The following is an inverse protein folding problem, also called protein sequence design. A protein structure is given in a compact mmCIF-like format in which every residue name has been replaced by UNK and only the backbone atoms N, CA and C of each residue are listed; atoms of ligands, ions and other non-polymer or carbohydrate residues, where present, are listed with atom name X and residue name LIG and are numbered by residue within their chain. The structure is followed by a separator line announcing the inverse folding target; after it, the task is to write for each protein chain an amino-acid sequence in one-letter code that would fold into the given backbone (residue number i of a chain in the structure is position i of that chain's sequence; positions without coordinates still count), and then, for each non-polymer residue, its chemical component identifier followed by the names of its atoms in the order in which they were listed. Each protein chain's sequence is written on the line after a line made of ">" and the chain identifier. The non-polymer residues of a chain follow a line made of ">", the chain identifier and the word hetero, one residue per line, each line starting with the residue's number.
data_IF_570429263053
#
_entry.id   IF_570429263053
#
_cell.length_a   1.000
_cell.length_b   1.000
_cell.length_c   1.000
_cell.angle_alpha   90.00
_cell.angle_beta   90.00
_cell.angle_gamma   90.00
#
_symmetry.space_group_name_H-M   'P 1'
#
loop_
_entity.id
_entity.type
_entity.pdbx_description
1 polymer ?
#
# COMPACT_ATOMS: atom_id res chain seq x y z
N UNK A 1 -27.54 -4.44 24.08
CA UNK A 1 -26.56 -4.20 22.84
C UNK A 1 -25.73 -5.02 23.06
N UNK A 2 -24.57 -6.21 24.26
CA UNK A 2 -23.98 -6.68 23.73
C UNK A 2 -23.39 -7.38 22.84
N UNK A 3 -24.37 -8.43 22.42
CA UNK A 3 -24.55 -9.58 21.12
C UNK A 3 -23.87 -8.57 19.80
N UNK A 4 -24.42 -7.91 19.15
CA UNK A 4 -23.61 -6.50 18.14
C UNK A 4 -22.00 -6.70 18.86
N UNK A 5 -21.47 -5.62 19.89
CA UNK A 5 -19.98 -5.93 19.90
C UNK A 5 -19.60 -7.05 20.22
N UNK A 6 -20.04 -8.19 20.39
CA UNK A 6 -19.58 -9.55 20.17
C UNK A 6 -19.14 -10.14 19.18
N UNK A 7 -20.21 -9.93 17.80
CA UNK A 7 -20.12 -10.32 16.69
C UNK A 7 -18.67 -9.28 15.88
N UNK A 8 -18.94 -8.02 16.34
CA UNK A 8 -17.84 -7.16 15.80
C UNK A 8 -16.53 -7.54 16.06
N UNK A 9 -16.15 -7.77 17.37
CA UNK A 9 -15.16 -8.16 17.76
C UNK A 9 -14.58 -9.30 17.36
N UNK A 10 -15.76 -10.56 16.54
CA UNK A 10 -15.41 -11.71 16.26
C UNK A 10 -14.55 -11.47 15.11
N UNK A 11 -15.36 -10.63 13.98
CA UNK A 11 -15.17 -10.04 12.78
C UNK A 11 -13.50 -9.48 12.75
N UNK A 12 -13.22 -8.56 13.39
CA UNK A 12 -12.57 -7.55 13.89
C UNK A 12 -11.26 -8.61 13.72
N UNK A 13 -11.25 -10.05 14.36
CA UNK A 13 -10.50 -11.08 15.22
C UNK A 13 -9.70 -11.74 13.91
N UNK A 14 -10.63 -12.36 13.26
CA UNK A 14 -10.92 -13.03 12.00
C UNK A 14 -9.83 -12.28 11.25
N UNK A 15 -10.75 -11.42 10.79
CA UNK A 15 -9.85 -10.46 10.01
C UNK A 15 -8.18 -9.91 10.16
N UNK A 16 -8.23 -9.67 11.40
CA UNK A 16 -6.98 -9.47 11.74
C UNK A 16 -5.91 -11.08 11.74
N UNK A 17 -6.59 -11.67 11.82
CA UNK A 17 -5.72 -13.08 11.52
C UNK A 17 -5.39 -13.83 10.65
N UNK A 18 -5.89 -13.74 9.51
CA UNK A 18 -6.04 -13.72 8.12
C UNK A 18 -5.15 -12.17 7.41
N UNK A 19 -4.71 -10.89 7.78
CA UNK A 19 -4.18 -10.63 7.38
C UNK A 19 -2.59 -10.68 7.93
N UNK A 20 -2.43 -11.75 8.99
CA UNK A 20 -1.22 -11.75 9.74
C UNK A 20 -0.70 -13.29 9.14
N UNK A 21 -1.70 -13.80 8.58
CA UNK A 21 -1.39 -15.47 7.99
C UNK A 21 -1.21 -14.92 6.38
N UNK A 22 -1.73 -13.84 5.84
CA UNK A 22 -1.10 -13.25 4.17
C UNK A 22 0.17 -13.09 5.10
N UNK A 23 0.47 -12.07 5.82
CA UNK A 23 1.93 -11.59 5.56
C UNK A 23 2.99 -12.44 5.62
N UNK A 24 2.92 -13.72 6.71
CA UNK A 24 3.78 -14.72 7.34
C UNK A 24 3.64 -15.65 5.86
N UNK A 25 2.59 -15.85 5.32
CA UNK A 25 2.46 -16.44 3.94
C UNK A 25 3.36 -15.99 2.58
N UNK A 26 3.11 -14.05 2.90
CA UNK A 26 4.30 -12.86 1.62
C UNK A 26 5.54 -13.54 2.20
N UNK A 27 5.73 -13.66 3.44
CA UNK A 27 6.87 -13.51 3.91
C UNK A 27 8.11 -14.87 3.36
N UNK A 28 7.11 -15.91 3.95
CA UNK A 28 7.75 -17.33 3.82
C UNK A 28 8.06 -17.37 1.68
N UNK A 29 7.11 -16.93 1.12
CA UNK A 29 7.37 -16.20 -0.60
C UNK A 29 8.05 -15.75 -0.59
N UNK A 30 8.66 -14.50 0.26
CA UNK A 30 9.98 -13.74 0.01
C UNK A 30 11.02 -14.27 -0.10
N UNK A 31 11.47 -15.38 1.36
CA UNK A 31 12.52 -16.17 1.29
C UNK A 31 12.69 -17.33 -0.07
N UNK A 32 11.68 -18.15 -0.11
CA UNK A 32 11.61 -18.52 -1.39
C UNK A 32 12.09 -18.42 -2.68
N UNK A 33 11.66 -16.73 -2.92
CA UNK A 33 11.53 -16.46 -4.01
C UNK A 33 13.47 -16.38 -4.42
N UNK A 34 13.88 -15.50 -2.93
CA UNK A 34 15.31 -15.04 -2.65
C UNK A 34 16.53 -16.36 -3.08
N UNK A 35 15.91 -17.43 -2.28
CA UNK A 35 16.76 -18.24 -2.46
C UNK A 35 16.51 -18.95 -3.58
N UNK A 36 15.59 -19.21 -4.60
CA UNK A 36 15.50 -19.95 -6.09
C UNK A 36 15.78 -19.06 -7.22
N UNK A 37 15.62 -17.82 -7.06
CA UNK A 37 15.61 -16.67 -7.86
C UNK A 37 16.88 -16.53 -7.84
N UNK A 38 17.32 -15.83 -7.16
CA UNK A 38 18.71 -14.83 -6.76
C UNK A 38 17.91 -13.07 -6.55
N UNK A 39 19.32 -12.81 -5.95
CA UNK A 39 18.97 -11.11 -6.03
C UNK A 39 18.88 -9.95 -7.27
N UNK A 40 19.79 -10.80 -8.44
CA UNK A 40 20.06 -10.21 -9.70
C UNK A 40 18.23 -10.25 -10.36
N UNK A 41 17.72 -11.25 -10.29
CA UNK A 41 16.56 -11.38 -10.88
C UNK A 41 15.50 -10.81 -10.00
N UNK A 42 15.80 -11.02 -8.92
CA UNK A 42 14.50 -10.22 -8.16
C UNK A 42 14.87 -8.28 -8.17
N UNK A 43 16.20 -7.96 -8.85
CA UNK A 43 16.23 -7.08 -9.16
C UNK A 43 15.62 -6.60 -10.65
N UNK A 44 15.77 -7.30 -10.96
CA UNK A 44 15.10 -7.40 -12.57
C UNK A 44 13.93 -7.39 -12.76
N UNK A 45 13.43 -7.88 -11.60
CA UNK A 45 11.45 -8.24 -10.96
C UNK A 45 11.13 -7.08 -10.95
N UNK A 46 11.83 -6.14 -9.36
CA UNK A 46 11.16 -5.01 -8.97
C UNK A 46 11.33 -3.90 -10.33
N UNK A 47 12.03 -3.83 -11.44
CA UNK A 47 11.65 -2.82 -12.30
C UNK A 47 11.02 -2.95 -13.02
N UNK A 48 10.42 -4.43 -13.29
CA UNK A 48 9.32 -5.02 -14.75
C UNK A 48 7.99 -4.68 -13.53
N UNK A 49 8.20 -4.77 -12.78
CA UNK A 49 6.92 -4.78 -11.21
C UNK A 49 6.47 -2.83 -10.98
N UNK A 50 7.37 -2.04 -11.99
CA UNK A 50 6.69 -0.85 -11.21
C UNK A 50 6.21 -0.51 -13.01
N UNK A 51 6.12 -0.87 -13.97
CA UNK A 51 5.39 -0.99 -15.19
C UNK A 51 3.86 -1.51 -14.88
N UNK A 52 4.17 -2.55 -14.17
CA UNK A 52 2.32 -3.01 -13.57
C UNK A 52 1.94 -2.22 -12.84
N UNK A 53 2.68 -1.74 -11.38
CA UNK A 53 2.20 -0.56 -10.63
C UNK A 53 1.78 0.49 -10.86
N UNK A 54 2.59 0.91 -12.04
CA UNK A 54 1.77 2.37 -12.20
C UNK A 54 0.30 2.27 -13.27
N UNK A 55 0.69 0.92 -13.97
CA UNK A 55 -0.84 0.74 -15.03
C UNK A 55 -1.76 0.21 -14.08
N UNK A 56 -1.56 -0.56 -12.52
CA UNK A 56 -2.68 -0.90 -11.73
C UNK A 56 -3.13 0.69 -11.25
N UNK A 57 -2.29 1.53 -10.61
CA UNK A 57 -2.65 2.75 -10.14
C UNK A 57 -3.60 3.52 -11.30
N UNK A 58 -3.23 3.32 -12.58
CA UNK A 58 -4.33 3.99 -13.30
C UNK A 58 -5.53 3.47 -13.69
N UNK A 59 -5.64 2.13 -13.81
CA UNK A 59 -6.83 0.71 -14.00
C UNK A 59 -7.57 1.13 -12.95
N UNK A 60 -6.79 0.43 -11.36
CA UNK A 60 -8.10 0.05 -10.25
C UNK A 60 -7.81 0.80 -9.21
N UNK A 61 -6.98 1.28 -8.99
CA UNK A 61 -6.88 2.24 -7.55
C UNK A 61 -8.46 3.34 -7.80
N UNK A 62 -8.45 3.94 -8.71
CA UNK A 62 -10.20 5.02 -8.85
C UNK A 62 -10.82 4.39 -8.68
N UNK A 63 -10.81 2.65 -9.76
CA UNK A 63 -11.96 1.77 -9.39
C UNK A 63 -12.25 1.05 -8.21
N UNK A 64 -11.54 0.58 -7.57
CA UNK A 64 -11.69 0.26 -5.98
C UNK A 64 -12.54 0.93 -5.16
N UNK A 65 -12.23 2.53 -5.21
CA UNK A 65 -12.73 3.33 -4.38
C UNK A 65 -14.39 3.65 -4.81
N UNK A 66 -14.99 3.39 -6.54
CA UNK A 66 -15.45 3.79 -6.74
C UNK A 66 -16.55 2.75 -6.45
N UNK A 67 -16.12 1.39 -6.72
CA UNK A 67 -17.37 0.02 -6.37
C UNK A 67 -17.54 -0.09 -4.98
N UNK A 68 -16.65 0.40 -4.39
CA UNK A 68 -16.66 0.05 -2.48
C UNK A 68 -17.81 1.13 -2.33
N UNK A 69 -17.53 2.50 -2.99
CA UNK A 69 -18.55 3.45 -2.50
C UNK A 69 -20.02 2.97 -3.17
N UNK A 70 -19.72 3.11 -4.32
CA UNK A 70 -21.31 2.73 -4.99
C UNK A 70 -22.10 1.70 -4.55
N UNK A 71 -20.96 0.49 -4.29
CA UNK A 71 -21.62 -1.40 -4.02
C UNK A 71 -22.27 -0.76 -2.24
N UNK A 72 -21.83 0.13 -1.45
CA UNK A 72 -22.58 0.49 -0.07
C UNK A 72 -23.92 1.11 -0.49
N UNK A 73 -23.57 2.06 -1.10
CA UNK A 73 -24.47 2.48 -1.46
C UNK A 73 -26.16 2.01 -2.08
N UNK A 74 -25.73 1.34 -3.46
CA UNK A 74 -26.84 0.41 -4.36
C UNK A 74 -26.98 -0.90 -3.31
N UNK A 75 -26.61 -1.32 -2.37
CA UNK A 75 -26.94 -2.91 -1.88
C UNK A 75 -28.68 -3.14 -1.22
N UNK A 76 -29.21 -1.43 -1.05
CA UNK A 76 -30.40 -0.92 -0.58
C UNK A 76 -31.24 -1.54 -1.29
N UNK A 77 -31.18 -1.25 -2.78
CA UNK A 77 -31.88 -1.00 -4.02
C UNK A 77 -32.09 -2.54 -4.48
N UNK A 78 -31.62 -3.48 -4.01
CA UNK A 78 -31.67 -4.56 -4.29
C UNK A 78 -30.34 -5.61 -4.95
N UNK A 79 -30.17 -6.72 -5.88
CA UNK A 79 -29.11 -7.48 -6.30
C UNK A 79 -28.81 -6.87 -7.81
N UNK A 80 -29.84 -5.88 -8.45
CA UNK A 80 -30.13 -5.72 -9.48
C UNK A 80 -29.45 -4.50 -9.99
N UNK A 81 -28.71 -3.80 -8.68
CA UNK A 81 -28.39 -2.28 -8.69
C UNK A 81 -26.97 -2.88 -8.71
N UNK A 82 -26.40 -4.16 -7.81
CA UNK A 82 -25.33 -4.55 -7.86
C UNK A 82 -24.26 -4.96 -9.22
N UNK A 83 -25.60 -5.54 -10.25
CA UNK A 83 -24.91 -6.27 -10.99
C UNK A 83 -25.00 -4.57 -12.49
N UNK A 84 -25.62 -3.99 -12.23
CA UNK A 84 -25.77 -2.98 -13.23
C UNK A 84 -24.41 -1.95 -13.07
N UNK A 85 -24.24 -2.13 -11.56
CA UNK A 85 -22.89 -1.22 -10.69
C UNK A 85 -20.91 -2.29 -11.41
N UNK A 86 -21.68 -3.26 -11.23
CA UNK A 86 -20.48 -4.42 -12.10
C UNK A 86 -20.26 -4.22 -13.41
N UNK A 87 -21.44 -3.92 -14.22
CA UNK A 87 -21.36 -4.09 -15.92
C UNK A 87 -20.99 -2.72 -15.88
N UNK A 88 -20.96 -1.41 -15.34
CA UNK A 88 -20.48 -0.11 -15.35
C UNK A 88 -18.96 -0.47 -15.14
N UNK A 89 -18.38 -0.71 -13.79
CA UNK A 89 -17.15 -0.68 -13.02
C UNK A 89 -16.45 -1.76 -14.48
N UNK A 90 -16.45 -2.90 -14.87
CA UNK A 90 -15.63 -3.41 -15.95
C UNK A 90 -16.26 -2.92 -17.58
N UNK A 91 -17.29 -1.77 -18.28
CA UNK A 91 -16.75 -1.53 -19.07
C UNK A 91 -15.80 -0.40 -19.08
N UNK A 92 -15.66 0.61 -18.06
CA UNK A 92 -15.06 1.25 -17.62
C UNK A 92 -13.38 0.68 -17.30
N UNK A 93 -13.27 0.07 -16.68
CA UNK A 93 -12.20 -0.67 -16.64
C UNK A 93 -11.78 -1.45 -18.03
N UNK A 94 -11.93 -2.20 -18.41
CA UNK A 94 -12.23 -2.70 -20.18
C UNK A 94 -11.45 -1.28 -20.89
N UNK A 95 -11.85 -0.33 -20.86
CA UNK A 95 -11.06 0.94 -21.53
C UNK A 95 -10.26 1.57 -21.18
N UNK A 96 -9.91 1.68 -19.96
CA UNK A 96 -8.53 2.08 -19.37
C UNK A 96 -7.66 1.33 -19.31
N UNK A 97 -7.78 -0.08 -20.01
CA UNK A 97 -6.66 -1.00 -19.78
C UNK A 97 -6.54 -1.04 -21.07
N UNK A 98 -7.11 -1.02 -22.08
CA UNK A 98 -6.84 -1.09 -23.94
C UNK A 98 -5.96 0.27 -23.95
N UNK A 99 -6.33 1.45 -23.20
CA UNK A 99 -5.56 2.80 -23.16
C UNK A 99 -3.90 2.71 -22.50
N UNK A 100 -3.59 1.92 -21.71
CA UNK A 100 -2.30 1.03 -21.45
C UNK A 100 -2.06 0.12 -21.81
N UNK A 101 -2.41 -0.72 -22.14
CA UNK A 101 -2.17 -2.39 -22.84
C UNK A 101 -1.57 -2.17 -24.41
N UNK A 102 -2.53 -1.25 -24.98
CA UNK A 102 -2.17 -0.71 -26.54
C UNK A 102 -0.66 -0.30 -26.28
N UNK A 103 -0.21 0.86 -26.19
CA UNK A 103 0.64 1.50 -25.95
C UNK A 103 1.88 0.35 -25.15
N UNK A 104 2.11 -0.11 -24.36
CA UNK A 104 2.78 -0.99 -23.95
C UNK A 104 3.32 -2.48 -24.55
N UNK A 105 2.01 -2.62 -25.26
CA UNK A 105 2.00 -3.99 -25.98
C UNK A 105 3.12 -3.37 -27.09
N UNK A 106 2.37 -2.76 -27.70
CA UNK A 106 3.31 -1.71 -28.89
C UNK A 106 4.64 -1.29 -28.34
N UNK A 107 5.07 -0.98 -27.85
CA UNK A 107 6.92 -0.48 -26.97
C UNK A 107 7.39 -0.88 -26.44
N UNK A 108 6.78 -2.18 -26.13
CA UNK A 108 7.60 -3.46 -25.33
C UNK A 108 8.77 -3.60 -25.43
N UNK A 109 9.30 -3.40 -26.44
CA UNK A 109 10.61 -3.86 -26.69
C UNK A 109 11.39 -2.73 -26.44
N UNK A 110 11.05 -1.41 -26.72
CA UNK A 110 11.40 -0.12 -26.50
C UNK A 110 11.80 0.18 -24.98
N UNK A 111 10.62 -0.12 -24.28
CA UNK A 111 10.48 -0.57 -22.33
C UNK A 111 11.49 -1.47 -22.03
N UNK A 112 11.76 -3.03 -22.61
CA UNK A 112 12.59 -3.46 -22.44
C UNK A 112 14.16 -3.36 -22.21
N UNK A 113 14.70 -2.33 -23.62
CA UNK A 113 15.67 -2.08 -23.75
C UNK A 113 16.14 -0.84 -23.53
N UNK A 114 15.70 -0.15 -23.48
CA UNK A 114 16.20 1.48 -22.74
C UNK A 114 15.06 1.75 -21.49
N UNK A 115 14.24 1.43 -20.75
CA UNK A 115 14.22 1.72 -19.57
C UNK A 115 14.59 0.86 -18.57
N UNK A 116 14.11 -0.87 -18.75
CA UNK A 116 14.60 -1.77 -18.00
C UNK A 116 16.12 -2.65 -18.28
N UNK A 117 16.25 -2.20 -19.60
CA UNK A 117 17.71 -2.61 -19.97
C UNK A 117 17.97 -3.80 -20.18
N UNK A 118 17.07 -4.70 -20.74
CA UNK A 118 16.97 -6.33 -21.09
C UNK A 118 16.58 -6.42 -21.75
N UNK A 119 16.71 -6.66 -23.07
CA UNK A 119 15.35 -7.57 -24.01
C UNK A 119 15.12 -8.66 -23.47
N UNK A 120 15.85 -9.60 -22.84
CA UNK A 120 14.72 -10.75 -22.47
C UNK A 120 13.77 -10.48 -21.64
N UNK A 121 13.28 -9.76 -20.61
CA UNK A 121 11.99 -9.53 -20.21
C UNK A 121 10.74 -9.18 -20.66
N UNK A 122 11.23 -8.53 -22.86
CA UNK A 122 10.04 -8.19 -23.26
C UNK A 122 8.84 -9.11 -23.32
N UNK A 123 9.34 -10.48 -23.28
CA UNK A 123 7.94 -11.59 -22.78
C UNK A 123 7.43 -11.04 -21.99
N UNK A 124 7.84 -10.65 -20.49
CA UNK A 124 7.60 -10.73 -19.20
C UNK A 124 6.29 -10.13 -19.47
N UNK A 125 6.87 -8.47 -19.93
CA UNK A 125 5.77 -7.61 -20.60
C UNK A 125 4.28 -8.28 -20.88
N UNK A 126 4.31 -8.55 -21.78
CA UNK A 126 3.46 -9.08 -22.45
C UNK A 126 2.79 -10.25 -21.06
N UNK A 127 2.90 -10.67 -20.33
CA UNK A 127 2.83 -11.21 -19.38
C UNK A 127 2.30 -10.60 -17.66
N UNK A 128 2.92 -9.48 -17.98
CA UNK A 128 2.56 -8.45 -17.01
C UNK A 128 1.10 -7.94 -17.51
N UNK A 129 1.16 -7.49 -18.65
CA UNK A 129 -0.46 -6.76 -19.29
C UNK A 129 -1.81 -8.16 -18.90
N UNK A 130 -1.33 -9.46 -19.14
CA UNK A 130 -2.34 -10.21 -18.63
C UNK A 130 -2.74 -10.23 -17.09
N UNK A 131 -1.60 -10.17 -16.69
CA UNK A 131 -1.68 -10.41 -15.21
C UNK A 131 -2.42 -8.63 -14.58
N UNK A 132 -2.41 -7.57 -15.22
CA UNK A 132 -2.94 -6.47 -14.90
C UNK A 132 -4.28 -6.70 -15.15
N UNK A 133 -5.33 -7.37 -16.51
CA UNK A 133 -6.35 -7.84 -16.62
C UNK A 133 -7.14 -8.28 -15.90
N UNK A 134 -6.65 -9.70 -15.71
CA UNK A 134 -6.71 -10.70 -14.05
C UNK A 134 -7.20 -9.57 -13.06
N UNK A 135 -5.84 -8.67 -12.16
CA UNK A 135 -5.93 -7.88 -10.92
C UNK A 135 -6.97 -7.74 -11.34
N UNK A 136 -7.71 -6.63 -12.37
CA UNK A 136 -8.29 -5.85 -12.32
C UNK A 136 -9.83 -6.04 -12.44
N UNK A 137 -9.96 -7.41 -12.63
CA UNK A 137 -11.50 -8.05 -12.60
C UNK A 137 -11.48 -8.75 -11.42
N UNK A 138 -10.95 -9.32 -10.73
CA UNK A 138 -10.55 -9.95 -9.60
C UNK A 138 -11.21 -8.56 -8.25
N UNK A 139 -9.64 -7.17 -8.90
CA UNK A 139 -9.97 -6.15 -7.34
C UNK A 139 -11.62 -5.67 -7.74
N UNK A 140 -12.19 -5.64 -8.72
CA UNK A 140 -13.43 -5.81 -8.82
C UNK A 140 -14.77 -6.38 -8.38
N UNK A 141 -14.54 -7.19 -8.01
CA UNK A 141 -15.08 -8.52 -7.34
C UNK A 141 -15.31 -8.22 -5.84
N UNK A 142 -13.73 -8.28 -5.48
CA UNK A 142 -13.36 -7.98 -4.10
C UNK A 142 -13.99 -6.34 -3.46
N UNK A 143 -14.05 -5.41 -4.35
CA UNK A 143 -14.42 -4.27 -4.06
C UNK A 143 -16.12 -4.51 -3.97
N UNK A 144 -16.53 -5.26 -4.54
CA UNK A 144 -18.00 -5.37 -4.75
C UNK A 144 -18.61 -5.92 -3.13
N UNK A 145 -17.89 -7.38 -2.60
CA UNK A 145 -18.00 -8.03 -1.88
C UNK A 145 -17.63 -7.21 -0.67
N UNK A 146 -16.25 -5.97 -0.68
CA UNK A 146 -16.23 -5.28 0.82
C UNK A 146 -17.23 -3.75 0.63
N UNK A 147 -17.69 -3.46 -0.19
CA UNK A 147 -19.00 -2.39 -0.58
C UNK A 147 -20.15 -2.98 -0.03
N UNK A 148 -20.73 -4.05 -0.44
CA UNK A 148 -21.61 -5.08 0.33
C UNK A 148 -21.74 -6.15 1.80
N UNK A 149 -20.52 -5.30 2.43
CA UNK A 149 -20.12 -5.93 3.80
C UNK A 149 -19.94 -7.65 4.27
N UNK A 150 -19.16 -8.06 2.73
CA UNK A 150 -18.82 -9.43 2.71
C UNK A 150 -17.54 -9.58 2.91
N UNK A 151 -16.15 -9.10 3.27
CA UNK A 151 -15.17 -8.80 3.39
C UNK A 151 -14.72 -9.65 3.69
N UNK A 152 -15.33 -10.93 4.57
CA UNK A 152 -14.68 -12.01 4.79
C UNK A 152 -14.60 -13.35 3.35
N UNK A 153 -15.08 -12.77 2.87
CA UNK A 153 -14.78 -13.38 1.01
C UNK A 153 -13.52 -13.13 0.41
N UNK A 154 -13.28 -11.52 0.52
CA UNK A 154 -12.24 -11.15 0.08
C UNK A 154 -10.78 -11.52 0.70
N UNK A 155 -10.55 -11.71 2.16
CA UNK A 155 -9.38 -12.52 2.84
C UNK A 155 -10.06 -14.13 2.16
N UNK A 156 -10.44 -14.59 2.00
CA UNK A 156 -10.30 -16.64 1.69
C UNK A 156 -9.59 -15.98 0.26
N UNK A 157 -10.58 -15.39 -0.80
CA UNK A 157 -9.69 -15.27 -2.33
C UNK A 157 -8.02 -14.68 -2.26
N UNK A 158 -8.12 -14.06 -1.13
CA UNK A 158 -6.09 -13.33 -1.23
C UNK A 158 -5.63 -14.55 -0.38
N UNK A 159 -6.18 -15.76 0.57
CA UNK A 159 -5.16 -16.75 1.12
C UNK A 159 -5.35 -17.76 -0.47
N UNK A 160 -6.10 -17.80 -0.88
CA UNK A 160 -6.60 -18.82 -2.10
C UNK A 160 -5.04 -18.33 -3.26
N UNK A 161 -5.26 -17.05 -3.62
CA UNK A 161 -4.30 -16.29 -4.41
C UNK A 161 -2.77 -16.41 -4.05
N UNK A 162 -2.72 -16.13 -2.81
CA UNK A 162 -0.98 -16.19 -2.29
C UNK A 162 -0.59 -17.38 -2.11
N UNK A 163 -1.35 -18.33 -1.73
CA UNK A 163 -1.30 -19.92 -1.74
C UNK A 163 -1.03 -20.79 -2.92
N UNK A 164 -1.66 -20.08 -4.11
CA UNK A 164 -1.36 -20.65 -5.33
C UNK A 164 -0.07 -20.05 -5.63
N UNK A 165 0.25 -18.92 -5.77
CA UNK A 165 1.30 -17.93 -6.02
C UNK A 165 2.13 -18.79 -5.87
N UNK A 166 2.73 -18.96 -4.59
CA UNK A 166 3.66 -19.90 -3.66
C UNK A 166 3.98 -20.77 -4.69
N UNK A 167 3.17 -21.77 -4.80
CA UNK A 167 2.86 -23.01 -5.51
C UNK A 167 3.56 -22.84 -7.05
N UNK A 168 3.02 -22.16 -7.85
CA UNK A 168 3.12 -21.86 -9.03
C UNK A 168 4.46 -21.25 -9.18
N UNK A 169 4.97 -20.51 -8.66
CA UNK A 169 5.97 -19.51 -8.78
C UNK A 169 6.95 -20.50 -8.48
N UNK A 170 7.11 -21.17 -7.71
CA UNK A 170 7.98 -22.36 -7.02
C UNK A 170 8.20 -23.38 -8.10
N UNK A 171 6.90 -24.16 -8.46
CA UNK A 171 7.12 -25.10 -9.88
C UNK A 171 7.96 -24.59 -11.13
N UNK A 172 7.18 -23.41 -11.47
CA UNK A 172 7.77 -22.77 -12.67
C UNK A 172 9.16 -22.41 -12.88
N UNK A 173 9.42 -21.80 -11.54
CA UNK A 173 11.51 -21.48 -11.45
C UNK A 173 12.18 -22.82 -11.27
N UNK A 174 11.61 -23.77 -10.26
CA UNK A 174 12.17 -24.97 -10.54
C UNK A 174 12.17 -26.39 -11.97
N UNK A 175 11.00 -25.64 -12.51
CA UNK A 175 10.68 -26.40 -13.81
C UNK A 175 11.11 -25.99 -15.30
N UNK A 176 11.37 -24.93 -15.08
CA UNK A 176 11.66 -24.22 -16.51
C UNK A 176 12.47 -23.33 -17.20
N UNK A 177 13.34 -22.90 -16.11
CA UNK A 177 14.09 -22.09 -15.97
C UNK A 177 15.47 -22.42 -16.57
N UNK A 178 15.72 -21.72 -17.70
CA UNK A 178 17.45 -21.80 -18.10
C UNK A 178 18.60 -21.25 -17.32
N UNK A 179 18.50 -20.98 -16.03
CA UNK A 179 18.98 -20.05 -15.32
C UNK A 179 19.18 -18.62 -15.72
N UNK A 180 18.97 -17.81 -16.94
CA UNK A 180 18.68 -16.89 -17.04
C UNK A 180 18.05 -16.13 -16.23
N UNK A 181 18.41 -14.84 -15.77
CA UNK A 181 17.31 -14.11 -14.46
C UNK A 181 15.90 -13.93 -15.55
N UNK A 182 16.00 -13.01 -16.88
CA UNK A 182 14.77 -12.65 -17.58
C UNK A 182 14.03 -14.14 -17.13
N UNK A 183 14.60 -15.30 -17.77
CA UNK A 183 13.45 -16.52 -17.92
C UNK A 183 13.00 -17.20 -16.38
N UNK A 184 13.75 -16.45 -15.23
CA UNK A 184 13.67 -16.11 -13.75
C UNK A 184 11.99 -15.67 -13.38
N UNK A 185 12.05 -14.47 -13.77
CA UNK A 185 11.31 -12.92 -13.85
C UNK A 185 9.94 -13.25 -14.81
N UNK A 186 10.26 -14.48 -16.01
CA UNK A 186 9.26 -14.73 -16.71
C UNK A 186 8.05 -15.64 -16.18
N UNK A 187 8.92 -16.52 -15.34
CA UNK A 187 8.46 -17.80 -14.67
C UNK A 187 7.82 -17.03 -13.37
N UNK A 188 8.03 -16.02 -12.21
CA UNK A 188 7.30 -15.46 -11.77
C UNK A 188 6.60 -15.03 -12.17
N UNK A 189 5.91 -14.10 -13.09
CA UNK A 189 5.16 -13.49 -13.71
C UNK A 189 4.08 -14.58 -13.74
N UNK A 190 4.30 -15.49 -14.21
CA UNK A 190 3.18 -16.36 -15.28
C UNK A 190 3.01 -16.87 -13.83
N UNK A 191 3.78 -17.10 -12.46
CA UNK A 191 2.96 -17.93 -11.42
C UNK A 191 2.10 -17.30 -10.38
N UNK A 192 2.15 -15.35 -11.42
CA UNK A 192 1.18 -14.70 -10.14
C UNK A 192 -0.08 -15.10 -11.58
N UNK A 193 -0.15 -14.71 -12.60
CA UNK A 193 -1.33 -14.80 -13.27
C UNK A 193 -2.00 -16.00 -13.39
N UNK A 194 -1.47 -17.45 -13.39
CA UNK A 194 -1.94 -18.35 -12.74
C UNK A 194 -2.82 -18.39 -11.54
N UNK A 195 -1.96 -17.33 -10.52
CA UNK A 195 -2.68 -17.07 -9.02
C UNK A 195 -4.06 -16.69 -8.98
N UNK A 196 -3.99 -15.37 -9.82
CA UNK A 196 -5.00 -14.62 -10.13
C UNK A 196 -6.27 -15.46 -10.65
N UNK A 197 -6.05 -16.57 -11.44
CA UNK A 197 -7.30 -17.23 -11.83
C UNK A 197 -7.83 -18.19 -10.65
N UNK A 198 -7.33 -18.19 -10.01
CA UNK A 198 -7.82 -19.21 -8.04
C UNK A 198 -8.59 -17.96 -7.88
N UNK A 199 -8.34 -16.96 -7.19
CA UNK A 199 -9.00 -15.34 -6.79
C UNK A 199 -10.03 -15.56 -7.49
N UNK A 200 -9.66 -15.32 -8.91
CA UNK A 200 -11.26 -15.11 -9.39
C UNK A 200 -12.40 -15.93 -9.46
N UNK A 201 -11.62 -17.59 -9.33
CA UNK A 201 -12.38 -18.17 -9.47
C UNK A 201 -13.37 -18.26 -7.53
N UNK A 202 -13.12 -17.99 -6.96
CA UNK A 202 -13.45 -17.82 -5.26
C UNK A 202 -14.28 -17.14 -5.53
N UNK A 203 -14.08 -15.80 -5.90
CA UNK A 203 -14.58 -14.77 -5.86
C UNK A 203 -15.99 -14.50 -6.92
N UNK A 204 -15.76 -15.56 -8.02
CA UNK A 204 -17.29 -15.46 -8.93
C UNK A 204 -18.19 -16.57 -8.38
N UNK A 205 -17.33 -17.50 -8.03
CA UNK A 205 -18.18 -18.27 -7.26
C UNK A 205 -19.35 -18.11 -6.12
N UNK A 206 -18.42 -16.84 -5.42
CA UNK A 206 -19.93 -16.44 -4.28
C UNK A 206 -20.47 -15.17 -5.18
N UNK A 207 -19.55 -14.61 -6.20
CA UNK A 207 -20.74 -13.65 -6.92
C UNK A 207 -21.95 -14.28 -7.36
N UNK A 208 -21.96 -15.08 -7.88
CA UNK A 208 -22.82 -15.52 -9.03
C UNK A 208 -23.77 -16.64 -7.46
N UNK A 209 -23.16 -17.36 -6.55
CA UNK A 209 -24.65 -17.48 -5.25
C UNK A 209 -24.78 -16.29 -5.02
N UNK A 210 -24.83 -15.58 -5.11
CA UNK A 210 -25.15 -13.96 -4.08
C UNK A 210 -25.89 -13.40 -4.80
N UNK A 211 -25.45 -13.05 -5.92
CA UNK A 211 -25.68 -12.00 -7.02
C UNK A 211 -26.60 -12.19 -8.20
N UNK A 212 -26.67 -13.66 -8.54
CA UNK A 212 -26.87 -13.93 -9.92
C UNK A 212 -28.11 -15.01 -9.59
N UNK A 213 -28.53 -15.44 -8.63
CA UNK A 213 -29.62 -16.35 -8.17
C UNK A 213 -31.02 -15.79 -7.67
N UNK A 214 -31.01 -14.54 -7.39
CA UNK A 214 -32.18 -14.02 -6.58
C UNK A 214 -32.76 -13.14 -8.04
N UNK A 215 -34.03 -13.09 -7.81
CA UNK A 215 -35.18 -12.54 -8.72
C UNK A 215 -34.85 -10.75 -8.96
N UNK A 216 -35.24 -11.28 -10.12
CA UNK A 216 -35.39 -9.86 -11.03
C UNK A 216 -36.52 -8.63 -11.17
N UNK A 217 -36.18 -8.11 -9.41
CA UNK A 217 -37.45 -6.85 -9.61
C UNK A 217 -36.68 -6.16 -10.70
N UNK A 218 -37.38 -5.72 -11.31
CA UNK A 218 -37.05 -4.30 -12.10
C UNK A 218 -37.35 -3.00 -11.28
N UNK A 219 -36.41 -2.70 -10.56
CA UNK A 219 -36.56 -1.32 -9.59
C UNK A 219 -35.66 -0.31 -10.76
N UNK A 220 -36.28 1.11 -10.86
CA UNK A 220 -35.63 2.25 -11.61
C UNK A 220 -34.57 2.30 -10.57
N UNK A 221 -33.39 2.27 -10.95
CA UNK A 221 -31.94 2.69 -10.58
C UNK A 221 -31.66 4.13 -10.94
N UNK A 222 -32.37 5.01 -11.05
CA UNK A 222 -31.83 6.48 -11.39
C UNK A 222 -31.10 7.00 -11.05
N UNK A 223 -30.18 6.93 -9.82
CA UNK A 223 -28.91 7.26 -9.46
C UNK A 223 -27.55 6.59 -9.79
N UNK A 224 -27.72 5.69 -10.44
CA UNK A 224 -26.89 4.67 -10.83
C UNK A 224 -26.28 5.20 -12.44
N UNK A 225 -25.48 6.08 -12.50
CA UNK A 225 -24.78 6.40 -14.32
C UNK A 225 -23.40 6.48 -13.85
N UNK A 226 -23.16 5.96 -15.45
CA UNK A 226 -21.66 6.62 -15.65
C UNK A 226 -21.53 7.62 -15.25
N UNK A 227 -21.94 8.75 -15.41
CA UNK A 227 -21.48 9.97 -14.49
C UNK A 227 -21.08 9.83 -13.09
N UNK A 228 -22.12 9.61 -12.70
CA UNK A 228 -21.70 9.41 -10.70
C UNK A 228 -20.66 8.63 -10.82
N UNK A 229 -20.28 7.14 -11.82
CA UNK A 229 -19.12 6.72 -11.18
C UNK A 229 -18.14 7.14 -11.52
N UNK A 230 -17.68 8.05 -12.65
CA UNK A 230 -16.99 8.75 -13.07
C UNK A 230 -16.34 9.83 -12.30
N UNK A 231 -16.97 10.80 -11.52
CA UNK A 231 -17.16 11.42 -10.31
C UNK A 231 -16.11 10.84 -9.36
N UNK A 232 -16.32 9.12 -8.40
CA UNK A 232 -15.58 9.37 -7.98
C UNK A 232 -14.37 8.95 -8.29
N UNK A 233 -14.24 7.91 -9.31
CA UNK A 233 -13.58 7.32 -10.21
C UNK A 233 -12.13 8.43 -10.41
N UNK A 234 -12.37 9.27 -10.94
CA UNK A 234 -11.58 10.57 -11.60
C UNK A 234 -10.68 10.55 -10.52
N UNK A 235 -10.99 11.59 -9.48
CA UNK A 235 -10.22 11.82 -8.52
C UNK A 235 -9.48 10.78 -7.37
N UNK A 236 -10.00 9.75 -7.38
CA UNK A 236 -9.11 8.36 -7.34
C UNK A 236 -8.80 8.23 -7.71
N UNK A 237 -8.46 8.22 -8.57
CA UNK A 237 -7.39 7.46 -9.76
C UNK A 237 -6.54 8.86 -10.08
N UNK A 238 -6.63 9.63 -10.20
CA UNK A 238 -5.73 10.98 -10.15
C UNK A 238 -4.36 10.98 -8.63
N UNK A 239 -5.12 10.45 -7.55
CA UNK A 239 -4.63 10.39 -6.33
C UNK A 239 -3.93 9.31 -6.43
N UNK A 240 -4.27 8.03 -7.05
CA UNK A 240 -3.36 6.86 -7.23
C UNK A 240 -2.01 6.88 -8.16
N UNK A 241 -2.65 7.77 -9.24
CA UNK A 241 -1.31 8.17 -10.27
C UNK A 241 -0.27 8.73 -10.03
N UNK A 242 -0.73 9.98 -9.00
CA UNK A 242 0.17 10.75 -8.52
C UNK A 242 1.61 10.19 -7.41
N UNK A 243 0.84 9.26 -6.11
CA UNK A 243 1.67 8.51 -5.62
C UNK A 243 2.67 7.53 -6.09
N UNK A 244 2.02 6.44 -6.80
CA UNK A 244 2.74 5.68 -8.06
C UNK A 244 3.41 6.07 -8.99
N UNK A 245 3.65 7.39 -9.23
CA UNK A 245 4.08 7.48 -10.66
C UNK A 245 5.54 7.89 -10.04
N UNK A 246 5.40 8.64 -8.77
CA UNK A 246 6.84 9.09 -8.42
C UNK A 246 7.94 8.24 -7.86
N UNK A 247 7.19 7.09 -7.32
CA UNK A 247 7.97 5.73 -6.51
C UNK A 247 8.36 5.27 -7.90
N UNK A 248 7.82 4.83 -9.03
CA UNK A 248 7.93 4.18 -9.99
C UNK A 248 9.38 4.95 -10.62
N UNK A 249 9.31 6.04 -11.10
CA UNK A 249 9.93 6.98 -11.79
C UNK A 249 11.58 6.86 -10.77
N UNK A 250 11.27 7.23 -9.22
CA UNK A 250 12.49 6.45 -8.65
C UNK A 250 13.09 5.31 -8.79
N UNK A 251 12.65 4.10 -8.84
CA UNK A 251 13.07 2.94 -8.58
C UNK A 251 13.42 2.68 -10.27
N UNK A 252 12.57 3.60 -10.94
CA UNK A 252 13.58 2.95 -12.76
C UNK A 252 14.90 4.06 -13.18
N UNK A 253 14.99 5.13 -12.65
CA UNK A 253 15.95 6.23 -12.62
C UNK A 253 17.60 5.34 -11.45
N UNK A 254 17.54 4.35 -10.70
CA UNK A 254 17.88 3.97 -9.64
C UNK A 254 19.21 3.35 -10.59
N UNK A 255 18.74 2.32 -11.32
CA UNK A 255 20.17 1.76 -11.54
C UNK A 255 20.95 1.99 -12.48
N UNK A 256 20.54 3.29 -13.35
CA UNK A 256 21.26 4.10 -14.25
C UNK A 256 21.96 5.52 -13.28
N UNK A 257 21.70 5.35 -11.85
CA UNK A 257 22.34 6.31 -11.18
C UNK A 257 23.54 5.54 -10.69
N UNK A 258 23.00 4.49 -10.19
CA UNK A 258 24.55 3.62 -9.78
C UNK A 258 25.27 2.87 -10.58
N UNK A 259 24.69 2.92 -12.02
CA UNK A 259 26.02 2.69 -13.12
C UNK A 259 26.83 3.87 -13.34
N UNK A 260 26.14 5.39 -12.77
CA UNK A 260 27.44 6.38 -13.32
C UNK A 260 28.30 6.79 -11.62
N UNK A 261 27.95 6.15 -10.84
CA UNK A 261 28.40 5.88 -9.10
C UNK A 261 29.34 4.71 -9.54
N UNK A 262 29.75 4.18 -10.52
CA UNK A 262 30.66 2.96 -10.30
C UNK A 262 30.11 1.66 -10.64
N UNK A 263 29.18 1.34 -10.33
CA UNK A 263 28.66 -0.20 -10.04
C UNK A 263 28.55 -0.84 -11.47
N UNK A 264 28.39 -1.71 -11.94
CA UNK A 264 28.37 -3.15 -12.78
C UNK A 264 26.61 -2.88 -12.75
N UNK A 265 25.96 -3.72 -14.05
CA UNK A 265 25.00 -3.36 -13.87
C UNK A 265 24.03 -4.82 -13.33
N UNK A 266 25.09 -5.75 -13.17
CA UNK A 266 24.29 -6.55 -12.01
C UNK A 266 24.55 -6.16 -10.42
N UNK A 267 25.50 -5.33 -10.28
CA UNK A 267 25.50 -4.90 -9.13
C UNK A 267 24.64 -3.84 -8.45
N UNK A 268 24.05 -3.63 -9.72
CA UNK A 268 23.10 -2.20 -9.31
C UNK A 268 21.81 -3.07 -8.99
N UNK A 269 21.49 -4.15 -10.06
CA UNK A 269 20.14 -4.99 -9.96
C UNK A 269 20.31 -6.16 -8.89
N UNK A 270 21.18 -6.21 -7.65
CA UNK A 270 21.51 -7.41 -6.93
C UNK A 270 21.18 -6.02 -5.76
N UNK A 271 21.82 -4.68 -5.73
CA UNK A 271 21.40 -3.62 -4.61
C UNK A 271 19.63 -3.38 -4.50
N UNK A 272 19.05 -3.22 -5.82
CA UNK A 272 18.09 -2.99 -6.24
C UNK A 272 17.01 -4.14 -5.19
N UNK A 273 17.43 -5.24 -5.75
CA UNK A 273 17.13 -7.01 -5.41
C UNK A 273 16.65 -6.93 -3.55
N UNK A 274 18.03 -6.94 -3.56
CA UNK A 274 18.47 -6.50 -1.62
C UNK A 274 17.90 -5.64 -1.19
N UNK A 275 17.65 -4.17 -1.29
CA UNK A 275 16.88 -3.25 -0.87
C UNK A 275 15.86 -3.87 -0.68
N UNK A 276 14.66 -3.76 -2.40
CA UNK A 276 13.29 -3.75 -1.77
C UNK A 276 12.89 -5.55 -2.19
N UNK A 277 13.38 -5.84 -2.06
CA UNK A 277 13.25 -7.59 -2.10
C UNK A 277 13.77 -8.63 -1.39
N UNK A 278 15.20 -8.09 -0.04
CA UNK A 278 15.09 -9.02 1.10
C UNK A 278 15.14 -7.43 2.36
N UNK A 279 15.62 -7.06 2.56
CA UNK A 279 16.10 -6.11 3.45
C UNK A 279 14.36 -5.13 4.00
N UNK A 280 13.96 -3.77 3.20
CA UNK A 280 12.45 -3.80 3.06
C UNK A 280 11.23 -4.20 3.68
N UNK A 281 11.36 -5.55 2.88
CA UNK A 281 9.63 -6.11 3.37
C UNK A 281 10.32 -6.81 5.17
N UNK A 282 11.09 -6.68 5.40
CA UNK A 282 11.41 -7.86 6.48
C UNK A 282 11.40 -6.61 7.54
N UNK A 283 11.90 -5.74 7.18
CA UNK A 283 12.15 -4.02 8.14
C UNK A 283 10.74 -3.14 8.44
N UNK A 284 10.13 -3.64 7.62
CA UNK A 284 8.77 -2.98 7.50
C UNK A 284 7.20 -3.30 7.83
N UNK A 285 7.65 -5.41 8.10
CA UNK A 285 6.48 -6.31 8.51
C UNK A 285 5.97 -5.55 9.97
N UNK A 286 6.68 -5.16 11.07
CA UNK A 286 5.26 -4.28 12.13
C UNK A 286 4.57 -3.07 11.49
N UNK A 287 4.71 -2.56 9.96
CA UNK A 287 3.83 -1.76 9.95
C UNK A 287 2.66 -2.31 9.82
N UNK A 288 1.82 -3.73 9.66
CA UNK A 288 0.77 -3.99 9.78
C UNK A 288 -0.05 -3.61 10.78
N UNK A 289 0.31 -3.82 12.07
CA UNK A 289 -0.09 -3.44 13.96
C UNK A 289 -0.41 -1.90 13.39
N UNK A 290 0.19 -0.63 12.70
CA UNK A 290 0.03 0.57 12.66
C UNK A 290 -1.03 0.99 11.71
N UNK A 291 -1.14 -0.13 10.20
CA UNK A 291 -1.92 0.16 9.80
C UNK A 291 -3.51 -0.78 10.25
N UNK A 292 -3.49 -1.63 10.89
CA UNK A 292 -4.71 -2.17 11.71
C UNK A 292 -5.07 -0.60 12.55
N UNK A 293 -4.33 -0.50 13.66
CA UNK A 293 -4.43 0.47 14.39
C UNK A 293 -5.30 1.50 13.89
N UNK A 294 -4.82 2.42 12.62
CA UNK A 294 -5.03 3.25 11.92
C UNK A 294 -6.46 3.18 11.11
N UNK A 295 -6.59 1.67 10.78
CA UNK A 295 -8.43 1.66 9.82
C UNK A 295 -9.68 2.05 11.24
N UNK A 296 -8.89 1.53 12.34
CA UNK A 296 -9.80 1.62 13.39
C UNK A 296 -10.05 3.13 13.92
N UNK A 297 -8.99 4.24 13.95
CA UNK A 297 -9.27 4.88 14.41
C UNK A 297 -9.43 5.88 13.65
N UNK A 298 -9.35 5.59 11.85
CA UNK A 298 -9.76 6.25 10.93
C UNK A 298 -11.47 7.34 11.38
N UNK A 299 -12.48 6.22 11.24
CA UNK A 299 -13.88 6.45 11.37
C UNK A 299 -14.05 6.80 12.67
N UNK A 300 -13.40 6.70 13.87
CA UNK A 300 -13.34 7.01 15.54
C UNK A 300 -12.95 8.94 15.27
N UNK A 301 -11.79 8.96 14.28
CA UNK A 301 -11.63 10.29 14.74
C UNK A 301 -12.21 11.06 13.40
N UNK A 302 -12.80 11.02 12.41
CA UNK A 302 -13.85 11.39 11.64
C UNK A 302 -15.28 11.93 11.95
N UNK A 303 -15.80 10.67 12.95
CA UNK A 303 -16.92 11.47 13.93
C UNK A 303 -16.35 12.47 14.75
N UNK A 304 -15.69 12.30 15.59
CA UNK A 304 -14.64 13.08 16.83
C UNK A 304 -15.21 14.93 16.08
N UNK A 305 -14.54 14.41 14.49
CA UNK A 305 -14.07 15.78 14.21
C UNK A 305 -15.72 16.58 13.92
N UNK A 306 -16.56 15.53 12.98
CA UNK A 306 -17.56 16.05 12.78
C UNK A 306 -18.63 16.86 13.60
N UNK A 307 -18.60 16.14 15.11
CA UNK A 307 -19.37 16.11 16.51
C UNK A 307 -18.93 17.13 16.84
N UNK A 308 -17.51 18.28 16.59
CA UNK A 308 -16.71 19.27 17.27
C UNK A 308 -15.83 19.06 18.40
N UNK A 309 -15.80 17.63 18.71
CA UNK A 309 -15.11 17.64 20.25
C UNK A 309 -13.88 17.31 20.14
N UNK A 310 -13.32 18.39 20.62
CA UNK A 310 -12.04 18.57 20.22
C UNK A 310 -11.03 18.03 21.48
N UNK A 311 -11.51 17.52 22.71
CA UNK A 311 -11.17 16.76 24.22
C UNK A 311 -10.97 15.31 23.36
N UNK A 312 -11.66 14.30 22.69
CA UNK A 312 -12.13 13.17 21.62
C UNK A 312 -10.82 13.12 20.89
N UNK A 313 -11.10 14.25 19.87
CA UNK A 313 -9.74 15.03 18.71
C UNK A 313 -8.38 14.64 19.72
N UNK A 314 -8.46 15.16 20.04
CA UNK A 314 -6.41 15.40 20.71
C UNK A 314 -6.12 14.13 21.50
N UNK A 315 -7.00 13.32 21.99
CA UNK A 315 -6.88 12.01 22.75
C UNK A 315 -6.72 10.93 21.72
N UNK A 316 -7.72 11.07 20.61
CA UNK A 316 -7.26 9.98 19.53
C UNK A 316 -6.33 10.18 18.60
N UNK A 317 -5.64 11.36 18.10
CA UNK A 317 -4.40 11.79 17.49
C UNK A 317 -3.16 11.53 18.40
N UNK A 318 -3.04 11.40 19.88
CA UNK A 318 -2.37 11.51 20.90
C UNK A 318 -1.96 9.35 21.31
N UNK A 319 -3.64 8.89 21.26
CA UNK A 319 -3.17 7.69 20.97
C UNK A 319 -2.46 7.07 19.61
N UNK A 320 -2.87 7.59 18.41
CA UNK A 320 -2.46 7.15 17.05
C UNK A 320 -0.93 7.31 17.21
N UNK A 321 -0.58 8.44 17.59
CA UNK A 321 1.47 8.44 17.90
C UNK A 321 1.82 7.61 18.66
N UNK A 322 1.07 7.77 19.47
CA UNK A 322 1.99 6.84 20.34
C UNK A 322 1.87 5.21 19.97
N UNK A 323 0.85 4.36 19.31
CA UNK A 323 0.47 3.15 18.94
C UNK A 323 1.61 3.07 17.35
N UNK A 324 2.11 4.41 17.05
CA UNK A 324 3.14 4.36 16.13
C UNK A 324 3.98 4.28 16.09
N UNK A 325 4.35 5.19 17.67
CA UNK A 325 5.94 4.71 18.09
C UNK A 325 6.43 3.05 18.79
N UNK A 326 4.91 2.53 19.73
CA UNK A 326 5.72 1.48 19.82
C UNK A 326 6.02 0.59 19.59
N UNK A 327 5.92 -0.23 18.18
CA UNK A 327 6.43 -0.96 16.94
C UNK A 327 8.25 -0.33 17.11
N UNK A 328 8.50 0.93 16.78
CA UNK A 328 9.55 1.32 16.39
C UNK A 328 10.75 1.19 17.87
N UNK A 329 9.94 1.50 18.92
CA UNK A 329 10.81 1.69 20.14
C UNK A 329 10.65 0.05 20.43
N UNK A 330 9.95 -0.95 20.54
CA UNK A 330 9.83 -2.24 20.94
C UNK A 330 10.65 -3.26 20.02
N UNK A 331 10.27 -3.03 18.92
CA UNK A 331 10.33 -3.70 17.50
C UNK A 331 12.14 -3.16 16.94
N UNK A 332 11.79 -2.25 15.84
CA UNK A 332 12.37 -1.67 15.58
C UNK A 332 14.05 -1.44 15.76
N UNK A 333 14.26 -0.30 16.95
CA UNK A 333 15.23 -0.02 17.58
C UNK A 333 16.14 -0.81 18.34
N UNK A 334 15.69 -1.81 18.60
CA UNK A 334 16.23 -2.80 19.70
C UNK A 334 16.78 -3.90 18.64
N UNK A 335 16.11 -4.25 17.58
CA UNK A 335 16.59 -5.57 16.97
C UNK A 335 17.76 -4.67 15.63
N UNK A 336 17.74 -3.44 15.45
CA UNK A 336 19.19 -3.05 14.66
C UNK A 336 19.86 -3.84 14.40
N UNK A 337 21.05 -4.30 15.94
CA UNK A 337 21.97 -5.07 16.07
C UNK A 337 21.71 -6.25 15.62
N UNK A 338 20.61 -6.97 15.71
CA UNK A 338 20.36 -8.22 15.20
C UNK A 338 20.00 -8.48 13.80
N UNK A 339 19.30 -7.27 13.42
CA UNK A 339 18.39 -7.84 12.34
C UNK A 339 19.76 -7.85 10.74
N UNK A 340 21.20 -7.63 10.81
CA UNK A 340 21.68 -8.49 9.90
C UNK A 340 21.86 -9.95 9.92
N UNK A 341 21.95 -10.48 11.14
CA UNK A 341 21.94 -12.00 11.49
C UNK A 341 20.69 -12.49 10.91
N UNK A 342 19.86 -12.18 11.30
CA UNK A 342 18.50 -12.52 11.46
C UNK A 342 17.98 -12.55 9.87
N UNK A 343 18.32 -11.73 8.95
CA UNK A 343 18.49 -11.41 7.31
C UNK A 343 19.29 -12.31 7.07
N UNK A 344 20.53 -12.34 7.33
CA UNK A 344 21.28 -13.88 6.83
C UNK A 344 20.84 -15.32 7.51
N UNK A 345 20.21 -15.54 8.39
CA UNK A 345 20.13 -17.06 8.90
C UNK A 345 18.46 -17.49 8.00
N UNK A 346 17.69 -16.58 7.45
CA UNK A 346 16.16 -16.15 6.66
C UNK A 346 16.53 -16.30 5.08
N UNK A 347 17.17 -15.34 4.69
CA UNK A 347 17.30 -15.10 2.98
C UNK A 347 19.30 -15.96 2.46
N UNK A 348 20.38 -16.34 3.65
CA UNK A 348 21.37 -16.59 3.18
C UNK A 348 22.29 -15.32 2.99
N UNK A 349 21.61 -14.21 2.99
CA UNK A 349 22.70 -12.47 2.70
C UNK A 349 22.88 -12.03 3.52
N UNK A 350 24.33 -11.71 3.96
CA UNK A 350 25.18 -10.70 4.61
C UNK A 350 24.87 -8.88 4.51
N UNK A 351 23.81 -8.56 4.32
CA UNK A 351 23.52 -7.22 3.85
C UNK A 351 24.63 -5.99 5.14
N UNK A 352 25.09 -5.01 4.60
CA UNK A 352 25.86 -4.36 5.24
C UNK A 352 25.16 -3.75 6.39
N UNK A 353 25.62 -3.48 7.51
CA UNK A 353 24.70 -3.39 8.96
C UNK A 353 24.30 -1.86 8.81
N UNK A 354 25.21 -1.02 8.45
CA UNK A 354 24.80 0.84 8.14
C UNK A 354 23.34 1.00 6.89
N UNK A 355 23.53 0.38 5.84
CA UNK A 355 22.27 -0.19 5.01
C UNK A 355 21.11 -0.15 5.58
N UNK A 356 21.11 -1.82 6.48
CA UNK A 356 20.23 -2.05 7.53
C UNK A 356 19.45 -1.10 8.35
N UNK A 357 20.89 -0.33 9.00
CA UNK A 357 20.25 1.22 9.80
C UNK A 357 19.00 1.87 9.41
N UNK A 358 19.98 2.34 8.11
CA UNK A 358 19.29 3.78 7.69
C UNK A 358 18.05 3.21 7.06
N UNK A 359 17.42 2.26 6.63
CA UNK A 359 16.25 1.18 6.30
C UNK A 359 15.15 1.44 7.07
N UNK A 360 16.30 0.93 8.42
CA UNK A 360 15.26 0.96 9.52
C UNK A 360 14.93 2.21 10.01
N UNK A 361 15.93 3.19 10.15
CA UNK A 361 15.49 4.61 10.17
C UNK A 361 13.82 5.52 9.45
N UNK A 362 14.43 4.78 7.95
CA UNK A 362 13.38 5.12 7.17
C UNK A 362 12.08 4.61 7.70
N UNK A 363 11.65 3.38 7.92
CA UNK A 363 10.62 2.99 8.05
C UNK A 363 10.17 3.61 9.47
N UNK A 364 11.02 3.55 10.16
CA UNK A 364 10.49 4.38 11.65
C UNK A 364 9.62 5.86 11.13
N UNK A 365 10.10 6.59 10.22
CA UNK A 365 9.91 7.88 9.70
C UNK A 365 8.54 7.18 8.98
N UNK A 366 8.43 6.31 8.33
CA UNK A 366 6.98 6.04 7.47
C UNK A 366 5.70 5.43 8.58
N UNK A 367 6.30 5.14 9.81
CA UNK A 367 5.32 5.11 10.58
C UNK A 367 4.03 5.76 11.12
N UNK A 368 4.96 7.27 11.42
CA UNK A 368 4.66 7.98 11.51
C UNK A 368 3.95 9.04 10.50
N UNK A 369 4.35 8.79 9.21
CA UNK A 369 3.70 9.37 8.33
C UNK A 369 3.49 8.89 7.70
N UNK A 370 2.65 7.62 7.73
CA UNK A 370 1.02 6.92 7.43
C UNK A 370 0.16 7.44 8.85
N UNK A 371 0.56 7.60 9.78
CA UNK A 371 -0.48 7.77 11.11
C UNK A 371 -0.73 9.50 10.51
N UNK A 372 -0.09 9.97 10.45
CA UNK A 372 -0.36 11.74 10.10
C UNK A 372 -1.24 11.95 9.15
N UNK A 373 -0.97 11.11 7.41
CA UNK A 373 -2.32 11.06 6.71
C UNK A 373 -3.20 10.28 7.09
N UNK A 374 -3.17 9.27 8.11
CA UNK A 374 -4.65 8.94 8.26
C UNK A 374 -5.52 10.13 8.97
N UNK A 375 -4.47 10.59 9.95
CA UNK A 375 -5.80 12.03 10.86
C UNK A 375 -5.84 13.10 9.70
N UNK A 376 -4.94 13.44 8.96
CA UNK A 376 -5.35 14.94 8.07
C UNK A 376 -6.42 14.13 7.18
N UNK A 377 -6.53 13.17 6.71
CA UNK A 377 -7.53 12.28 6.05
C UNK A 377 -8.89 12.52 6.53
N UNK A 378 -8.77 12.05 8.37
CA UNK A 378 -9.91 11.87 9.07
C UNK A 378 -10.40 13.59 8.98
N UNK A 379 -9.18 14.53 9.24
CA UNK A 379 -9.94 15.88 9.02
C UNK A 379 -10.13 16.47 8.14
N UNK A 380 -10.33 15.54 6.76
CA UNK A 380 -10.96 16.13 5.91
C UNK A 380 -9.92 17.44 4.61
N UNK A 381 -8.37 17.13 5.26
CA UNK A 381 -7.73 17.71 4.49
C UNK A 381 -6.91 17.02 3.55
N UNK A 382 -7.65 16.23 2.47
CA UNK A 382 -6.96 15.85 1.28
C UNK A 382 -6.11 15.99 0.53
N UNK A 383 -6.90 17.52 0.33
CA UNK A 383 -5.20 18.38 -0.99
C UNK A 383 -4.66 18.57 -0.31
N UNK A 384 -4.48 19.13 1.16
CA UNK A 384 -2.59 18.97 1.92
C UNK A 384 -2.07 17.40 2.05
N UNK A 385 -2.83 16.97 2.17
CA UNK A 385 -1.71 15.60 2.04
C UNK A 385 -1.42 15.16 0.51
N UNK A 386 -2.06 15.59 -0.18
CA UNK A 386 -1.46 15.20 -1.71
C UNK A 386 -0.69 16.74 -1.74
N UNK A 387 -1.25 17.34 -1.47
CA UNK A 387 0.39 18.72 -1.70
C UNK A 387 1.51 18.46 -1.32
N UNK A 388 1.83 17.83 0.06
CA UNK A 388 2.97 17.25 0.61
C UNK A 388 3.40 15.86 0.17
N UNK A 389 3.08 15.30 0.06
CA UNK A 389 3.26 14.42 -0.89
C UNK A 389 4.40 14.14 -1.99
N UNK A 390 3.10 15.30 -3.18
CA UNK A 390 4.15 15.48 -4.28
C UNK A 390 5.35 16.46 -3.65
N UNK A 391 5.03 17.32 -2.61
CA UNK A 391 6.30 18.18 -2.23
C UNK A 391 7.67 17.52 -2.32
N UNK A 392 7.30 15.65 -1.24
CA UNK A 392 8.47 15.56 -0.77
C UNK A 392 8.78 14.16 -1.60
N UNK A 393 7.99 13.82 -2.66
CA UNK A 393 8.45 13.15 -3.69
C UNK A 393 9.26 13.59 -4.77
N UNK A 394 9.28 14.66 -5.12
CA UNK A 394 9.88 15.86 -5.67
C UNK A 394 11.03 16.01 -5.39
N UNK A 395 11.19 16.44 -3.57
CA UNK A 395 12.40 16.24 -3.30
C UNK A 395 13.42 15.20 -3.43
N UNK A 396 12.79 13.77 -3.05
CA UNK A 396 13.22 12.63 -3.13
C UNK A 396 13.68 11.99 -4.36
N UNK A 397 13.20 12.03 -5.47
CA UNK A 397 13.45 12.37 -6.64
C UNK A 397 14.94 13.15 -7.44
N UNK A 398 14.31 14.15 -6.76
CA UNK A 398 16.14 15.00 -6.94
C UNK A 398 17.29 14.72 -6.37
N UNK A 399 17.01 14.17 -5.36
CA UNK A 399 18.01 13.79 -4.41
C UNK A 399 18.40 12.62 -4.61
N UNK A 400 17.67 12.11 -5.29
CA UNK A 400 18.19 9.90 -5.88
C UNK A 400 19.41 10.86 -6.99
N UNK A 401 18.59 11.82 -8.01
CA UNK A 401 19.08 12.36 -8.76
C UNK A 401 20.81 12.24 -8.69
N UNK A 402 20.82 13.08 -7.50
CA UNK A 402 22.42 13.84 -7.36
C UNK A 402 23.33 12.90 -6.83
N UNK A 403 23.12 12.08 -5.37
CA UNK A 403 23.48 11.55 -4.37
C UNK A 403 23.62 10.18 -4.55
N UNK A 404 23.03 9.18 -5.44
CA UNK A 404 22.74 8.19 -5.77
C UNK A 404 23.72 7.74 -7.04
N UNK A 405 24.12 8.70 -7.92
CA UNK A 405 25.08 8.70 -8.81
C UNK A 405 26.60 9.38 -8.25
N UNK A 406 26.98 9.66 -7.17
CA UNK A 406 28.07 10.35 -6.12
C UNK A 406 28.70 8.75 -5.96
N UNK A 407 30.14 8.81 -6.49
CA UNK A 407 30.95 7.57 -6.29
C UNK A 407 30.97 7.02 -4.71
N UNK A 408 30.88 8.15 -3.69
CA UNK A 408 30.90 7.89 -2.50
C UNK A 408 30.42 7.43 -1.72
N UNK A 409 28.54 7.75 -2.43
CA UNK A 409 27.45 7.23 -1.63
C UNK A 409 26.61 6.05 -2.20
N UNK A 410 26.89 6.27 -3.06
CA UNK A 410 25.71 4.88 -4.08
C UNK A 410 24.68 5.13 -3.45
N UNK A 411 24.44 3.30 -3.00
CA UNK A 411 23.12 3.20 -2.59
C UNK A 411 22.88 4.24 -1.01
N UNK A 412 23.52 4.02 0.03
CA UNK A 412 23.26 5.35 0.69
C UNK A 412 22.88 6.74 0.27
N UNK A 413 23.28 7.22 -0.88
CA UNK A 413 22.51 8.21 -1.15
C UNK A 413 21.53 8.23 -1.74
N UNK A 414 20.94 7.08 -2.33
CA UNK A 414 19.64 6.64 -2.47
C UNK A 414 18.65 6.50 -1.10
N UNK A 415 19.37 5.53 0.25
CA UNK A 415 18.71 5.74 1.51
C UNK A 415 18.36 6.99 2.01
N UNK A 416 19.31 8.19 1.42
CA UNK A 416 19.38 9.18 2.87
C UNK A 416 18.19 9.85 1.75
N UNK A 417 18.44 10.09 0.41
CA UNK A 417 17.59 10.91 -0.48
C UNK A 417 15.98 10.53 0.19
N UNK A 418 15.48 9.24 0.66
CA UNK A 418 14.41 8.53 0.88
C UNK A 418 14.21 9.06 2.06
N UNK A 419 14.59 8.87 3.36
CA UNK A 419 14.69 9.53 4.54
C UNK A 419 14.38 11.02 4.56
N UNK A 420 14.95 12.09 3.78
CA UNK A 420 15.03 12.93 3.91
C UNK A 420 13.31 13.29 3.06
N UNK A 421 13.32 12.84 2.01
CA UNK A 421 11.97 13.21 1.73
C UNK A 421 10.60 12.83 2.26
N UNK A 422 10.67 11.62 3.16
CA UNK A 422 9.87 11.50 4.04
C UNK A 422 9.62 11.96 5.05
N UNK A 423 10.94 12.42 5.38
CA UNK A 423 10.85 13.23 6.62
C UNK A 423 10.44 14.68 6.60
N UNK A 424 10.16 15.06 5.07
CA UNK A 424 10.16 16.16 5.05
C UNK A 424 8.47 16.04 5.09
N UNK A 425 8.22 14.81 4.44
CA UNK A 425 6.96 14.99 4.06
C UNK A 425 5.74 14.85 5.69
N UNK A 426 6.31 14.37 6.43
CA UNK A 426 6.43 13.93 8.12
C UNK A 426 6.42 15.29 8.94
N UNK A 427 7.21 16.30 8.52
CA UNK A 427 7.16 17.55 8.63
C UNK A 427 6.11 18.35 8.41
N UNK A 428 6.03 18.23 7.02
CA UNK A 428 4.76 19.12 7.12
C UNK A 428 3.66 19.01 7.21
N UNK A 429 2.98 17.41 7.31
CA UNK A 429 1.71 16.58 8.06
C UNK A 429 2.12 17.39 9.54
N UNK A 430 2.99 17.32 10.13
CA UNK A 430 2.65 17.31 11.90
C UNK A 430 2.14 19.12 11.76
N UNK A 431 2.96 19.81 11.20
CA UNK A 431 2.63 21.22 11.08
C UNK A 431 1.21 21.69 10.86
N UNK A 432 0.87 20.80 9.47
CA UNK A 432 -0.73 20.77 9.11
C UNK A 432 -1.67 20.25 10.38
N UNK A 433 -1.17 19.62 10.75
CA UNK A 433 -2.01 18.23 12.32
C UNK A 433 -2.29 19.56 13.11
N UNK A 434 -0.99 20.30 13.31
CA UNK A 434 -0.86 20.86 14.80
C UNK A 434 -1.67 22.86 14.40
N UNK A 435 -1.74 23.07 13.12
CA UNK A 435 -2.56 23.66 13.00
C UNK A 435 -3.61 23.84 13.49
N UNK A 436 -4.09 22.85 12.18
CA UNK A 436 -5.64 22.20 12.21
C UNK A 436 -6.53 22.01 13.79
N UNK A 437 -5.31 21.30 14.86
CA UNK A 437 -6.19 21.30 16.13
C UNK A 437 -6.25 22.13 17.09
N UNK A 438 -5.33 23.61 16.36
CA UNK A 438 -5.20 25.31 17.09
C UNK A 438 -6.88 25.60 16.84
N UNK A 439 -6.50 25.57 15.56
CA UNK A 439 -8.07 26.00 14.74
C UNK A 439 -9.69 25.32 15.29
N UNK A 440 -9.63 24.00 16.08
CA UNK A 440 -10.82 23.56 16.19
C UNK A 440 -10.87 24.06 17.79
N UNK A 441 -10.07 23.96 18.70
CA UNK A 441 -9.61 24.28 20.18
C UNK A 441 -9.99 26.11 19.70
N UNK A 442 -9.76 26.45 19.37
CA UNK A 442 -10.21 28.38 18.99
C UNK A 442 -12.16 27.85 19.12
N UNK A 443 -12.25 27.25 17.94
CA UNK A 443 -13.78 26.95 17.78
C UNK A 443 -14.86 26.78 18.96
N UNK A 444 -13.95 25.46 19.65
CA UNK A 444 -14.59 24.93 21.10
C UNK A 444 -14.76 25.90 22.04
N UNK A 445 -13.77 26.67 21.92
CA UNK A 445 -13.60 28.14 23.12
C UNK A 445 -14.70 29.11 23.08
N UNK A 446 -14.77 29.20 21.60
CA UNK A 446 -15.98 30.07 21.29
C UNK A 446 -17.80 29.70 21.26
N UNK A 447 -17.62 28.33 21.62
CA UNK A 447 -18.83 28.34 21.74
C UNK A 447 -19.24 27.80 23.15
N UNK A 448 -18.35 26.87 23.98
CA UNK A 448 -19.00 26.90 25.41
C UNK A 448 -17.93 27.10 26.24
N UNK A 449 -17.40 27.64 26.91
CA UNK A 449 -16.29 28.80 27.30
C UNK A 449 -16.03 27.77 29.08
N UNK A 450 -16.80 26.85 29.04
CA UNK A 450 -16.82 25.90 30.56
C UNK A 450 -16.16 24.40 30.00
N UNK A 451 -16.04 24.12 28.75
CA UNK A 451 -15.37 23.21 28.08
C UNK A 451 -13.77 23.38 27.93
N UNK A 452 -13.58 24.61 27.34
CA UNK A 452 -12.31 25.80 27.06
C UNK A 452 -11.38 25.21 28.30
N UNK A 453 -12.16 25.30 29.58
CA UNK A 453 -11.27 25.42 30.80
C UNK A 453 -10.78 24.03 31.86
N UNK A 454 -11.86 23.21 31.20
CA UNK A 454 -11.27 21.99 31.48
C UNK A 454 -10.23 21.19 30.37
N UNK A 455 -10.72 21.34 29.22
CA UNK A 455 -9.39 20.72 28.38
C UNK A 455 -8.09 21.54 28.56
N UNK A 456 -7.85 22.57 28.71
CA UNK A 456 -6.88 23.49 29.72
C UNK A 456 -5.79 22.71 30.63
N UNK A 457 -6.76 22.47 31.40
CA UNK A 457 -6.73 22.05 33.10
C UNK A 457 -6.47 20.82 33.06
N UNK A 458 -6.71 19.65 31.42
CA UNK A 458 -6.24 18.22 31.94
C UNK A 458 -5.13 18.01 30.49
N UNK A 459 -5.21 19.10 29.83
CA UNK A 459 -3.67 19.69 28.92
C UNK A 459 -2.51 19.60 30.25
N UNK A 460 -2.85 20.32 31.11
CA UNK A 460 -1.87 21.05 32.12
C UNK A 460 -1.52 20.18 33.44
N UNK A 461 -2.64 19.12 33.47
CA UNK A 461 -2.19 18.15 34.38
C UNK A 461 -1.41 16.72 33.64
N UNK A 462 -1.77 16.57 32.36
CA UNK A 462 -1.15 15.33 31.86
C UNK A 462 0.61 15.94 31.45
N UNK A 463 0.90 17.19 31.22
CA UNK A 463 1.83 17.94 31.35
C UNK A 463 3.10 17.77 32.35
N UNK A 464 2.38 17.37 33.95
CA UNK A 464 3.43 17.65 35.33
C UNK A 464 3.31 16.29 35.38
N UNK A 465 4.51 15.41 35.62
CA UNK A 465 4.87 13.99 36.09
C UNK A 465 4.41 14.61 37.53
N UNK A 466 3.79 12.99 38.19
CA UNK A 466 3.43 13.56 39.58
C UNK A 466 4.55 13.41 40.36
N UNK A 467 5.03 14.94 40.79
CA UNK A 467 6.31 14.86 41.96
C UNK A 467 5.51 14.62 43.36
N UNK A 468 4.65 13.79 43.75
CA UNK A 468 4.28 13.40 44.49
C UNK A 468 4.06 11.77 45.05
N UNK A 469 5.44 10.80 45.02
CA UNK A 469 5.62 9.58 45.57
C UNK A 469 6.68 9.62 46.01
N UNK A 470 7.39 10.70 47.01
CA UNK A 470 8.91 10.68 47.31
C UNK A 470 8.24 11.44 48.86
N UNK A 471 7.51 11.29 49.66
CA UNK A 471 7.46 11.49 51.50
C UNK A 471 7.01 10.26 51.82
#
# INVERSE_FOLDING_TARGET
>A
MPGLKKKTSYGILVLTLSNLSLQLLGFAFRIMLTKLAGTEAIGLNSLVMQIYSVAVSVCISGMNVAVVTLAARVQHHGIGAVRKLASIACGVYLVLFLCIAIPVFAMRNGIANRLIGDSGVSNALILVLCCIFLTGIENMFKSIHIGTGKAPTTAVSELVEQSARFLFVWLLIKGLTDGRDAARVTAIISGMVLSEFFSIGTLLISYVKHYMQADNAPQKYEELTIGSYMCILLPATLTGIASTAFESVSTLVLPNRLLIAGYTREGALSAIGMLNGVIAPFVTMPMCYIMAGNNIRLPLLSKAVGEKDCVQIAGIVKEAILSSAAPALLINIPAIPLMQRLISVFFGIMPQQHIVTLLTVKTIIIYFQVTSVMILNAMMKQGRVLLFAVIGELMQLLLIYYLAANPFLHVLGYLISMIIGEGLRLVLNLIAITVSLSEYNKEGTSKNPSQGSEAKKAITRQALPSRQAAR
#
